data_IF_683835999144
#
_entry.id   IF_683835999144
#
_cell.length_a   1.000
_cell.length_b   1.000
_cell.length_c   1.000
_cell.angle_alpha   90.00
_cell.angle_beta   90.00
_cell.angle_gamma   90.00
#
_symmetry.space_group_name_H-M   'P 1'
#
loop_
_entity.id
_entity.type
_entity.pdbx_description
1 polymer ?
#
# COMPACT_ATOMS: atom_id res chain seq x y z
N UNK A 1 6.40 7.84 -28.58
CA UNK A 1 7.02 8.61 -26.97
C UNK A 1 6.35 10.15 -27.25
N UNK A 2 6.57 10.92 -28.39
CA UNK A 2 6.18 12.17 -27.39
C UNK A 2 4.65 12.42 -27.50
N UNK A 3 3.54 11.91 -29.12
CA UNK A 3 2.33 11.48 -28.29
C UNK A 3 2.05 10.97 -27.17
N UNK A 4 2.35 9.85 -26.66
CA UNK A 4 2.01 9.71 -25.41
C UNK A 4 2.63 10.21 -24.15
N UNK A 5 3.26 10.96 -24.47
CA UNK A 5 4.00 12.07 -22.99
C UNK A 5 2.57 13.49 -23.32
N UNK A 6 2.34 13.94 -24.57
CA UNK A 6 1.35 14.73 -24.63
C UNK A 6 -0.28 14.30 -24.20
N UNK A 7 -0.44 13.04 -24.22
CA UNK A 7 -1.60 12.97 -23.76
C UNK A 7 -1.81 12.34 -22.13
N UNK A 8 -0.57 11.78 -21.42
CA UNK A 8 -0.55 11.91 -20.14
C UNK A 8 -0.44 13.42 -19.32
N UNK A 9 0.45 14.45 -20.08
CA UNK A 9 0.20 15.46 -19.65
C UNK A 9 -1.08 16.42 -19.69
N UNK A 10 -1.61 16.19 -20.11
CA UNK A 10 -3.12 16.49 -20.57
C UNK A 10 -4.17 15.58 -19.49
N UNK A 11 -3.93 14.27 -19.33
CA UNK A 11 -4.36 13.73 -18.19
C UNK A 11 -4.40 14.14 -17.16
N UNK A 12 -3.21 14.46 -16.71
CA UNK A 12 -2.51 14.74 -15.13
C UNK A 12 -3.13 16.49 -15.06
N UNK A 13 -3.39 17.63 -16.02
CA UNK A 13 -3.98 18.68 -15.85
C UNK A 13 -5.43 18.53 -15.66
N UNK A 14 -5.92 17.07 -15.98
CA UNK A 14 -7.30 17.11 -15.58
C UNK A 14 -7.74 16.93 -14.94
N UNK A 15 -6.32 16.30 -13.52
CA UNK A 15 -7.05 15.66 -12.02
C UNK A 15 -6.57 16.91 -11.67
N UNK A 16 -7.76 16.55 -10.49
CA UNK A 16 -7.31 17.75 -8.88
C UNK A 16 -5.79 17.69 -8.36
N UNK A 17 -5.06 18.52 -8.39
CA UNK A 17 -3.86 18.14 -7.56
C UNK A 17 -4.09 19.07 -6.12
N UNK A 18 -4.39 18.59 -5.26
CA UNK A 18 -3.98 19.01 -3.86
C UNK A 18 -2.72 18.66 -3.19
N UNK A 19 -2.08 19.64 -3.65
CA UNK A 19 -0.50 19.37 -2.85
C UNK A 19 -0.15 20.33 -3.68
N UNK A 20 1.28 20.19 -2.63
CA UNK A 20 2.21 21.71 -3.06
C UNK A 20 3.53 21.26 -4.44
N UNK A 21 3.12 20.12 -4.82
CA UNK A 21 3.52 19.90 -6.28
C UNK A 21 2.73 19.37 -7.29
N UNK A 22 2.89 19.60 -8.61
CA UNK A 22 2.19 19.81 -9.78
C UNK A 22 3.09 18.70 -10.63
N UNK A 23 2.94 17.40 -11.01
CA UNK A 23 3.45 15.94 -11.18
C UNK A 23 3.54 16.59 -13.25
N UNK A 24 5.01 15.96 -13.50
CA UNK A 24 5.41 16.80 -14.69
C UNK A 24 5.78 15.60 -15.44
N UNK A 25 5.27 15.65 -16.62
CA UNK A 25 5.49 14.07 -17.31
C UNK A 25 6.58 14.16 -18.50
N UNK A 26 7.79 13.44 -18.29
CA UNK A 26 8.96 13.18 -18.82
C UNK A 26 8.80 11.82 -19.82
N UNK A 27 9.69 11.84 -20.95
CA UNK A 27 10.06 10.72 -21.14
C UNK A 27 11.67 10.57 -21.61
N UNK A 28 11.92 8.69 -21.24
CA UNK A 28 13.51 8.54 -20.88
C UNK A 28 13.29 7.04 -21.91
N UNK A 29 14.88 6.81 -21.60
CA UNK A 29 15.25 5.48 -22.42
C UNK A 29 16.44 5.03 -22.22
N UNK A 30 16.02 3.84 -21.16
CA UNK A 30 17.57 3.51 -20.33
C UNK A 30 18.43 2.36 -21.31
N UNK A 31 17.90 1.93 -22.50
CA UNK A 31 18.72 1.57 -23.50
C UNK A 31 19.42 2.37 -24.13
N UNK A 32 18.92 3.50 -24.47
CA UNK A 32 19.22 4.38 -25.33
C UNK A 32 19.65 5.69 -24.29
N UNK A 33 19.55 5.72 -23.15
CA UNK A 33 20.85 6.31 -22.08
C UNK A 33 20.07 7.79 -22.34
N UNK A 34 18.74 8.25 -22.43
CA UNK A 34 18.10 9.21 -22.47
C UNK A 34 16.94 9.53 -21.74
N UNK A 35 16.98 10.74 -21.30
CA UNK A 35 16.45 11.50 -20.44
C UNK A 35 16.49 11.52 -18.78
N UNK A 36 17.00 10.12 -18.60
CA UNK A 36 17.45 9.89 -16.94
C UNK A 36 17.77 10.87 -16.38
N UNK A 37 18.59 11.57 -16.50
CA UNK A 37 19.32 12.87 -15.59
C UNK A 37 18.23 13.79 -15.74
N UNK A 38 17.28 13.93 -16.68
CA UNK A 38 16.14 14.83 -16.10
C UNK A 38 14.87 14.56 -15.73
N UNK A 39 14.91 12.93 -15.40
CA UNK A 39 14.12 12.18 -14.80
C UNK A 39 14.54 12.67 -13.15
N UNK A 40 15.71 12.32 -13.01
CA UNK A 40 16.93 12.41 -11.67
C UNK A 40 16.84 14.21 -11.59
N UNK A 41 16.75 14.65 -12.15
CA UNK A 41 16.80 16.32 -11.60
C UNK A 41 15.14 16.34 -11.33
N UNK A 42 14.43 15.87 -11.59
CA UNK A 42 13.03 16.12 -11.19
C UNK A 42 12.37 15.97 -9.83
N UNK A 43 13.43 14.42 -9.64
CA UNK A 43 13.04 14.18 -8.73
C UNK A 43 13.91 14.81 -7.03
N UNK A 44 14.85 15.35 -7.68
CA UNK A 44 15.45 16.73 -6.49
C UNK A 44 14.95 17.57 -6.00
N UNK A 45 14.39 18.38 -7.53
CA UNK A 45 13.30 19.17 -7.33
C UNK A 45 12.10 19.01 -6.70
N UNK A 46 11.46 17.57 -6.63
CA UNK A 46 10.15 17.89 -5.84
C UNK A 46 11.09 17.23 -4.12
N UNK A 47 12.12 16.83 -3.95
CA UNK A 47 12.37 16.48 -2.71
C UNK A 47 12.99 17.63 -1.89
N UNK A 48 13.73 18.64 -2.49
CA UNK A 48 13.99 19.56 -2.05
C UNK A 48 12.54 20.54 -1.74
N UNK A 49 11.65 20.74 -2.41
CA UNK A 49 10.50 21.61 -2.03
C UNK A 49 10.06 21.10 -1.05
N UNK A 50 9.27 19.33 -1.34
CA UNK A 50 8.83 18.27 -0.11
C UNK A 50 9.35 18.60 1.45
N UNK A 51 10.94 18.72 0.98
CA UNK A 51 11.95 19.26 2.58
C UNK A 51 11.07 20.40 3.09
N UNK A 52 11.10 21.59 2.19
CA UNK A 52 11.29 22.71 2.74
C UNK A 52 9.49 23.50 3.13
N UNK A 53 8.56 22.49 2.78
CA UNK A 53 7.64 22.55 3.09
C UNK A 53 7.09 21.43 3.92
N UNK A 54 7.73 20.75 4.40
CA UNK A 54 8.04 19.45 6.26
C UNK A 54 7.35 18.39 4.86
N UNK A 55 6.53 18.65 3.91
CA UNK A 55 5.43 17.40 3.51
C UNK A 55 6.55 15.94 3.63
N UNK A 56 7.10 15.99 3.56
CA UNK A 56 7.93 14.70 3.03
C UNK A 56 7.62 13.84 4.47
N UNK A 57 7.80 14.87 5.42
CA UNK A 57 8.48 14.78 6.97
C UNK A 57 6.60 13.93 7.73
N UNK A 58 6.15 14.99 7.27
CA UNK A 58 4.67 15.00 7.25
C UNK A 58 4.03 13.13 6.81
N UNK A 59 4.05 13.19 5.37
CA UNK A 59 4.03 11.73 4.80
C UNK A 59 4.40 10.52 5.15
N UNK A 60 5.67 11.44 5.59
CA UNK A 60 6.04 9.65 6.40
C UNK A 60 5.65 9.04 8.07
N UNK A 61 5.30 10.38 8.02
CA UNK A 61 4.74 10.06 9.39
C UNK A 61 3.64 9.54 9.40
N UNK A 62 2.72 9.61 8.94
CA UNK A 62 1.37 8.86 8.25
C UNK A 62 1.47 7.99 7.70
N UNK A 63 2.71 7.68 6.93
CA UNK A 63 2.99 5.96 6.33
C UNK A 63 3.30 5.23 7.26
N UNK A 64 4.11 5.87 8.36
CA UNK A 64 4.47 4.70 9.23
C UNK A 64 3.37 4.51 10.39
N UNK A 65 2.49 5.39 10.38
CA UNK A 65 1.14 4.92 11.31
C UNK A 65 0.13 4.01 10.49
N UNK A 66 0.22 4.13 9.43
CA UNK A 66 -0.27 3.23 8.41
C UNK A 66 0.35 1.76 8.39
N UNK A 67 1.77 1.21 8.36
CA UNK A 67 3.04 0.47 8.24
C UNK A 67 2.18 0.42 9.79
N UNK A 68 2.45 0.70 10.87
CA UNK A 68 1.82 0.11 12.49
C UNK A 68 0.55 -0.75 12.38
N UNK A 69 -0.38 0.06 12.04
CA UNK A 69 -1.73 -0.44 12.12
C UNK A 69 -1.70 -1.84 10.83
N UNK A 70 -1.07 -1.84 10.04
CA UNK A 70 -0.86 -3.21 9.09
C UNK A 70 0.30 -4.19 9.89
N UNK A 71 1.50 -3.85 10.46
CA UNK A 71 2.19 -5.22 11.23
C UNK A 71 1.30 -5.41 12.75
N UNK A 72 0.16 -4.74 12.76
CA UNK A 72 -0.44 -4.95 14.16
C UNK A 72 -1.39 -6.09 13.47
N UNK A 73 -1.80 -5.30 12.22
CA UNK A 73 -2.70 -7.09 11.73
C UNK A 73 -1.31 -8.44 11.56
N UNK A 74 -1.07 -8.15 10.57
CA UNK A 74 -0.17 -9.27 9.86
C UNK A 74 0.41 -10.10 10.90
N UNK A 75 0.66 -9.30 11.75
CA UNK A 75 1.68 -10.14 13.18
C UNK A 75 0.43 -11.07 14.23
N UNK A 76 -0.27 -10.09 14.48
CA UNK A 76 -1.91 -10.98 14.88
C UNK A 76 -2.50 -12.10 14.32
N UNK A 77 -2.49 -12.04 12.50
CA UNK A 77 -2.84 -13.00 12.10
C UNK A 77 -1.59 -14.18 12.15
N UNK A 78 -0.34 -13.95 11.74
CA UNK A 78 0.31 -14.88 11.92
C UNK A 78 0.68 -15.35 13.56
N UNK A 79 0.46 -15.03 14.30
CA UNK A 79 0.59 -15.46 16.10
C UNK A 79 -0.96 -16.09 15.95
N UNK A 80 -1.80 -15.67 15.33
CA UNK A 80 -3.34 -16.54 15.22
C UNK A 80 -3.10 -17.64 14.81
N UNK A 81 -2.36 -17.82 13.55
CA UNK A 81 -2.43 -18.96 12.70
C UNK A 81 -1.18 -19.74 13.14
N UNK A 82 -0.17 -19.73 13.76
CA UNK A 82 1.19 -20.57 14.18
C UNK A 82 0.75 -20.77 15.79
N UNK A 83 -0.38 -20.49 16.33
CA UNK A 83 -1.01 -21.37 17.42
C UNK A 83 -1.13 -22.42 17.68
N UNK A 84 -0.45 -23.44 17.85
CA UNK A 84 -0.92 -25.32 17.86
C UNK A 84 -2.35 -25.27 18.14
N UNK A 85 -3.53 -24.47 18.87
CA UNK A 85 -4.95 -24.87 18.92
C UNK A 85 -5.68 -24.73 17.92
N UNK A 86 -5.02 -23.64 17.69
CA UNK A 86 -5.69 -22.95 16.35
C UNK A 86 -5.62 -23.57 14.88
N UNK A 87 -4.12 -24.36 14.39
CA UNK A 87 -3.71 -25.26 13.98
C UNK A 87 -4.73 -26.77 13.94
N UNK A 88 -4.75 -27.14 15.00
CA UNK A 88 -5.46 -28.50 15.16
C UNK A 88 -6.77 -27.78 15.45
N UNK A 89 -7.43 -27.15 15.82
CA UNK A 89 -8.73 -27.03 15.35
C UNK A 89 -9.29 -26.36 13.98
N UNK A 90 -8.76 -25.57 13.69
CA UNK A 90 -9.45 -24.69 12.40
C UNK A 90 -9.61 -25.62 11.71
N UNK A 91 -9.20 -26.60 10.36
CA UNK A 91 -9.89 -27.87 9.86
C UNK A 91 -10.94 -28.72 9.89
N UNK A 92 -10.99 -28.84 11.49
CA UNK A 92 -12.01 -29.02 11.67
C UNK A 92 -13.50 -27.80 11.72
N UNK A 93 -13.26 -27.17 12.45
CA UNK A 93 -14.34 -25.75 12.08
C UNK A 93 -14.41 -25.44 10.43
N UNK A 94 -13.16 -25.29 9.69
CA UNK A 94 -13.89 -25.02 7.79
C UNK A 94 -14.91 -26.33 7.47
N UNK A 95 -14.43 -27.56 8.23
CA UNK A 95 -15.46 -28.34 7.26
C UNK A 95 -17.21 -28.80 8.06
N UNK A 96 -16.90 -28.30 9.18
CA UNK A 96 -18.44 -27.93 9.81
C UNK A 96 -18.61 -26.71 9.04
N UNK A 97 -18.44 -25.65 8.92
CA UNK A 97 -18.83 -24.23 8.33
C UNK A 97 -19.16 -24.54 7.11
N UNK A 98 -18.76 -26.00 6.15
CA UNK A 98 -18.73 -26.26 4.66
C UNK A 98 -20.02 -26.81 4.88
N UNK A 99 -20.30 -27.27 5.75
CA UNK A 99 -21.28 -28.67 6.02
C UNK A 99 -22.99 -27.90 6.87
N UNK A 100 -22.47 -26.98 6.23
CA UNK A 100 -23.53 -25.79 7.28
C UNK A 100 -24.02 -26.10 8.71
N UNK A 101 -23.39 -26.71 9.25
CA UNK A 101 -23.45 -27.15 11.17
C UNK A 101 -23.13 -26.41 11.78
N UNK A 102 -21.83 -25.13 11.77
CA UNK A 102 -21.80 -24.26 11.83
C UNK A 102 -21.89 -22.56 11.15
N UNK A 103 -21.88 -21.79 12.15
CA UNK A 103 -21.94 -20.49 11.31
C UNK A 103 -20.42 -20.02 10.80
N UNK A 104 -19.94 -19.30 9.97
CA UNK A 104 -17.89 -18.70 9.74
C UNK A 104 -18.07 -18.17 11.32
N UNK A 105 -18.93 -17.14 11.61
CA UNK A 105 -18.79 -16.37 12.92
C UNK A 105 -18.70 -17.16 14.15
N UNK A 106 -19.45 -17.79 14.22
CA UNK A 106 -19.25 -19.19 15.68
C UNK A 106 -17.91 -19.58 15.70
N UNK A 107 -17.57 -20.43 14.15
CA UNK A 107 -16.53 -21.04 14.37
C UNK A 107 -15.28 -19.93 14.23
N UNK A 108 -15.45 -18.72 14.23
CA UNK A 108 -14.34 -17.49 14.30
C UNK A 108 -14.00 -17.20 16.08
N UNK A 109 -15.11 -17.00 16.54
CA UNK A 109 -15.24 -16.88 18.05
C UNK A 109 -14.37 -17.60 18.73
N UNK A 110 -14.75 -18.82 18.47
CA UNK A 110 -14.36 -20.42 18.80
C UNK A 110 -13.29 -20.96 18.85
N UNK A 111 -12.48 -19.96 17.66
CA UNK A 111 -11.09 -19.75 17.54
C UNK A 111 -10.37 -18.72 17.97
N UNK A 112 -10.79 -17.67 18.04
CA UNK A 112 -10.51 -16.53 18.89
C UNK A 112 -10.39 -16.33 20.23
N UNK A 113 -10.75 -17.77 20.90
CA UNK A 113 -10.72 -17.99 22.38
C UNK A 113 -11.83 -17.03 23.08
N UNK A 114 -12.65 -16.25 22.37
CA UNK A 114 -13.65 -14.83 22.79
C UNK A 114 -14.64 -15.68 23.52
N UNK A 115 -15.24 -16.00 24.75
CA UNK A 115 -16.07 -16.62 25.01
C UNK A 115 -17.60 -15.11 24.48
#
# INVERSE_FOLDING_TARGET
AQRTRRHYQNAMNLLSHSGFWVPRVLTCSATENRGITEVWKMIEEYRGGAEASGELQRNRALQNAQWLRRLISELLEQRFRTDPRVRDELPRLEERVVRGEMTPYAAAVRLLGSA
#
